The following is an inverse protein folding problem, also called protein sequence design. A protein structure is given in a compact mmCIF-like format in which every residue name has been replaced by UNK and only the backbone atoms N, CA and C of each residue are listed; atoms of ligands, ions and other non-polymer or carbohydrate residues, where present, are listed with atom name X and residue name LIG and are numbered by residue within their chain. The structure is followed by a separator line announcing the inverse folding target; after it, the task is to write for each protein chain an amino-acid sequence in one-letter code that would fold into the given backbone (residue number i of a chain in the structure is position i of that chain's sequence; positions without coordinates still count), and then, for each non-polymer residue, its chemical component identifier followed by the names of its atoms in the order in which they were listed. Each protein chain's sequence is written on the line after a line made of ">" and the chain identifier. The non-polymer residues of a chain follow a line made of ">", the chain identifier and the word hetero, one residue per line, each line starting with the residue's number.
data_IF_047273212059
#
_entry.id   IF_047273212059
#
_cell.length_a   1.000
_cell.length_b   1.000
_cell.length_c   1.000
_cell.angle_alpha   90.00
_cell.angle_beta   90.00
_cell.angle_gamma   90.00
#
_symmetry.space_group_name_H-M   'P 1'
#
loop_
_entity.id
_entity.type
_entity.pdbx_description
1 polymer ?
#
# COMPACT_ATOMS: atom_id res chain seq x y z
N UNK A 1 -15.64 1.63 16.29
CA UNK A 1 -15.26 2.29 15.53
C UNK A 1 -13.32 2.69 15.34
N UNK A 2 -12.53 1.57 15.19
CA UNK A 2 -11.69 1.31 14.96
C UNK A 2 -11.02 1.67 14.01
N UNK A 3 -10.46 2.93 14.10
CA UNK A 3 -9.47 3.03 12.78
C UNK A 3 -8.18 2.86 12.56
N UNK A 4 -8.28 2.14 11.36
CA UNK A 4 -7.15 1.96 10.64
C UNK A 4 -5.78 2.09 10.96
N UNK A 5 -5.04 1.30 12.08
CA UNK A 5 -3.88 1.37 12.09
C UNK A 5 -2.51 1.28 11.16
N UNK A 6 -2.78 0.59 10.12
CA UNK A 6 -1.61 0.01 9.10
C UNK A 6 -1.60 1.19 8.23
N UNK A 7 -2.25 1.70 7.35
CA UNK A 7 -1.97 2.50 6.32
C UNK A 7 -1.28 4.14 7.27
N UNK A 8 -1.69 4.53 8.44
CA UNK A 8 -1.32 5.32 8.70
C UNK A 8 -0.06 4.93 9.48
N UNK A 9 0.58 3.91 9.92
CA UNK A 9 1.58 3.88 10.36
C UNK A 9 2.77 3.79 8.98
N UNK A 10 2.61 3.51 7.71
CA UNK A 10 2.93 3.66 7.15
C UNK A 10 3.52 4.84 6.03
N UNK A 11 2.83 5.87 6.48
CA UNK A 11 2.44 7.20 5.90
C UNK A 11 3.68 7.83 7.14
N UNK A 12 3.27 7.61 8.54
CA UNK A 12 3.76 7.83 9.39
C UNK A 12 5.36 7.88 9.18
N UNK A 13 5.86 6.42 8.55
CA UNK A 13 7.06 6.07 8.38
C UNK A 13 7.70 6.66 7.58
N UNK A 14 7.33 6.95 6.38
CA UNK A 14 7.21 7.65 5.42
C UNK A 14 7.71 9.13 5.51
N UNK A 15 6.63 9.77 6.40
CA UNK A 15 7.08 11.42 7.08
C UNK A 15 8.70 11.45 7.79
N UNK A 16 8.35 10.38 8.92
CA UNK A 16 9.87 10.62 9.89
C UNK A 16 11.21 9.87 9.10
N UNK A 17 10.61 9.74 7.70
CA UNK A 17 11.82 9.00 6.89
C UNK A 17 12.24 10.28 5.98
N UNK A 18 11.29 10.76 5.53
CA UNK A 18 11.49 12.47 4.76
C UNK A 18 12.06 13.34 5.92
N UNK A 19 11.74 13.57 7.22
CA UNK A 19 12.77 14.38 8.34
C UNK A 19 13.90 13.60 9.05
N UNK A 20 13.87 12.47 8.53
CA UNK A 20 15.59 11.93 9.12
C UNK A 20 16.75 12.31 7.92
N UNK A 21 16.16 12.22 6.21
CA UNK A 21 16.64 12.58 5.14
C UNK A 21 17.03 13.95 5.33
N UNK A 22 15.93 14.81 5.48
CA UNK A 22 16.15 16.63 5.66
C UNK A 22 17.10 16.70 6.60
N UNK A 23 17.23 16.34 7.66
CA UNK A 23 18.14 16.43 9.14
C UNK A 23 18.97 15.57 8.47
N UNK A 24 19.91 14.67 7.99
CA UNK A 24 20.76 14.10 6.73
C UNK A 24 21.80 15.08 6.47
N UNK A 25 20.70 15.61 5.14
CA UNK A 25 21.10 16.87 4.68
C UNK A 25 22.22 18.11 4.98
N UNK A 26 20.90 18.60 6.32
CA UNK A 26 21.76 19.54 7.26
C UNK A 26 23.23 19.16 7.45
N UNK A 27 23.30 18.41 8.07
CA UNK A 27 24.32 17.34 8.77
C UNK A 27 25.70 17.41 7.42
N UNK A 28 25.27 17.18 6.17
CA UNK A 28 26.16 17.55 5.34
C UNK A 28 26.02 18.54 4.94
N UNK A 29 26.02 19.79 4.78
CA UNK A 29 25.85 20.97 4.73
C UNK A 29 26.83 21.50 5.82
N UNK A 30 26.35 21.09 7.09
CA UNK A 30 27.34 21.75 8.06
C UNK A 30 28.61 20.91 7.82
N UNK A 31 28.86 19.56 7.40
CA UNK A 31 30.51 19.20 7.60
C UNK A 31 30.84 19.68 6.27
N UNK A 32 30.45 20.19 4.93
CA UNK A 32 30.61 20.77 4.10
C UNK A 32 31.19 22.11 3.90
N UNK A 33 31.29 23.07 5.32
CA UNK A 33 31.90 24.15 5.66
C UNK A 33 33.05 24.04 6.26
N UNK A 34 34.20 22.62 6.60
CA UNK A 34 35.32 22.18 7.07
C UNK A 34 35.76 21.66 6.00
N UNK A 35 37.14 22.76 5.88
CA UNK A 35 38.28 22.38 4.53
C UNK A 35 38.82 21.12 4.80
N UNK A 36 39.03 20.36 5.99
CA UNK A 36 39.78 19.42 6.30
C UNK A 36 38.75 18.03 6.94
N UNK A 37 39.45 16.77 6.33
CA UNK A 37 38.55 16.25 7.20
C UNK A 37 38.55 16.19 9.06
N UNK A 38 39.74 16.25 9.51
CA UNK A 38 40.18 16.40 10.61
C UNK A 38 39.35 17.38 11.43
N UNK A 39 39.24 18.83 10.98
CA UNK A 39 38.42 19.75 11.58
C UNK A 39 37.02 19.06 12.01
N UNK A 40 36.35 18.05 11.21
CA UNK A 40 35.22 18.04 11.74
C UNK A 40 34.80 17.45 13.43
N UNK A 41 34.06 18.28 13.76
CA UNK A 41 33.56 18.17 14.59
C UNK A 41 33.07 16.97 14.65
N UNK A 42 34.00 15.79 15.79
CA UNK A 42 33.17 14.46 16.67
C UNK A 42 32.03 14.03 16.75
N UNK A 43 31.20 15.56 17.13
CA UNK A 43 29.67 15.25 17.12
C UNK A 43 28.47 15.08 15.99
N UNK A 44 29.32 15.86 14.68
CA UNK A 44 28.83 16.08 13.76
C UNK A 44 29.20 14.41 13.21
N UNK A 45 29.89 13.75 13.21
CA UNK A 45 30.19 12.86 12.30
C UNK A 45 29.38 11.57 13.34
N UNK A 46 28.98 11.58 14.68
CA UNK A 46 28.39 10.62 14.91
C UNK A 46 26.80 11.04 15.09
N UNK A 47 26.60 12.08 14.51
CA UNK A 47 25.03 12.34 14.41
C UNK A 47 24.49 11.56 13.02
N UNK A 48 25.44 12.21 12.19
CA UNK A 48 25.79 11.52 10.47
C UNK A 48 25.19 10.38 11.06
N UNK A 49 26.22 9.18 11.38
CA UNK A 49 26.03 8.03 11.56
C UNK A 49 24.79 7.35 12.05
N UNK A 50 23.90 8.28 12.96
CA UNK A 50 22.87 7.91 13.81
C UNK A 50 21.95 7.89 12.94
N UNK A 51 21.58 9.08 12.11
CA UNK A 51 20.76 9.50 11.56
C UNK A 51 20.87 8.50 10.24
N UNK A 52 21.97 7.62 9.50
CA UNK A 52 22.19 6.76 8.39
C UNK A 52 21.79 5.99 8.75
N UNK A 53 21.66 4.90 10.31
CA UNK A 53 21.04 4.57 10.95
C UNK A 53 19.65 3.98 10.83
N UNK A 54 19.41 5.16 11.54
CA UNK A 54 18.05 5.14 11.98
C UNK A 54 17.11 5.29 9.88
N UNK A 55 17.63 5.98 9.01
CA UNK A 55 16.91 6.19 8.19
C UNK A 55 17.11 5.04 7.49
N UNK A 56 18.30 3.75 7.45
CA UNK A 56 18.10 2.56 7.38
C UNK A 56 16.99 1.66 7.82
N UNK A 57 16.82 1.67 9.23
CA UNK A 57 16.01 1.25 9.68
C UNK A 57 14.54 1.42 9.16
N UNK A 58 14.18 2.72 9.05
CA UNK A 58 13.01 3.06 8.55
C UNK A 58 12.65 2.99 7.38
N UNK A 59 13.81 2.90 6.37
CA UNK A 59 13.35 2.28 4.71
C UNK A 59 13.09 0.48 5.20
N UNK A 60 13.61 0.15 5.91
CA UNK A 60 13.38 -1.62 6.48
C UNK A 60 11.91 -1.51 6.58
N UNK A 61 11.62 -0.63 7.70
CA UNK A 61 10.21 -1.01 8.11
C UNK A 61 9.16 -0.57 7.60
N UNK A 62 9.40 0.01 6.20
CA UNK A 62 8.86 0.82 4.96
C UNK A 62 8.64 -0.60 4.28
N UNK A 63 9.32 -1.12 3.64
CA UNK A 63 9.41 -2.05 3.13
C UNK A 63 9.14 -3.17 3.41
N UNK A 64 9.35 -4.21 4.89
CA UNK A 64 8.15 -4.64 5.45
C UNK A 64 6.60 -4.31 5.50
N UNK A 65 6.33 -3.39 5.49
CA UNK A 65 4.93 -2.91 5.98
C UNK A 65 4.12 -2.17 4.37
N UNK A 66 4.65 -2.37 3.57
CA UNK A 66 4.09 -1.53 2.46
C UNK A 66 3.32 -2.90 1.56
N UNK A 67 3.94 -3.65 1.52
CA UNK A 67 3.16 -5.20 1.29
C UNK A 67 1.73 -4.86 1.62
N UNK A 68 1.92 -5.09 2.49
CA UNK A 68 0.74 -5.61 3.81
C UNK A 68 -0.25 -4.45 3.85
N UNK A 69 0.16 -3.08 3.57
CA UNK A 69 -0.52 -1.95 3.53
C UNK A 69 -1.28 -1.86 2.29
N UNK A 70 -0.59 -1.96 0.82
CA UNK A 70 -1.16 -2.26 -0.30
C UNK A 70 -2.02 -3.38 -0.45
N UNK A 71 -1.88 -4.77 0.16
CA UNK A 71 -2.72 -5.15 0.07
C UNK A 71 -3.83 -5.21 0.81
N UNK A 72 -3.75 -4.92 2.16
CA UNK A 72 -5.01 -4.39 2.27
C UNK A 72 -6.03 -3.06 2.53
N UNK A 73 -5.56 -2.15 1.61
CA UNK A 73 -5.52 -0.69 0.75
C UNK A 73 -7.01 -1.66 -0.09
N UNK A 74 -5.96 -2.25 -1.33
CA UNK A 74 -7.02 -2.73 -2.31
C UNK A 74 -7.73 -4.00 -2.29
N UNK A 75 -8.31 -4.41 -1.03
CA UNK A 75 -9.03 -5.58 -0.54
C UNK A 75 -10.13 -4.50 0.02
N UNK A 76 -10.06 -3.45 0.78
CA UNK A 76 -11.26 -2.26 1.34
C UNK A 76 -11.72 -1.53 0.18
N UNK A 77 -10.89 -1.30 -1.27
CA UNK A 77 -11.31 -0.70 -1.91
C UNK A 77 -12.13 -1.85 -3.19
N UNK A 78 -11.70 -2.46 -3.55
CA UNK A 78 -12.66 -3.40 -4.12
C UNK A 78 -13.73 -4.11 -3.71
N UNK A 79 -14.17 -4.28 -2.16
CA UNK A 79 -14.83 -5.24 -1.21
C UNK A 79 -15.98 -4.10 -0.76
N UNK A 80 -15.48 -2.81 -0.67
CA UNK A 80 -16.27 -1.85 -0.52
C UNK A 80 -16.85 -0.79 -1.42
N UNK A 81 -16.10 0.34 -1.66
CA UNK A 81 -16.69 1.45 -2.91
C UNK A 81 -16.99 0.85 -3.76
N UNK A 82 -15.86 -0.16 -4.53
CA UNK A 82 -16.41 -0.91 -6.20
C UNK A 82 -17.65 -1.82 -5.66
N UNK A 83 -17.39 -2.02 -4.79
CA UNK A 83 -18.68 -3.34 -4.84
C UNK A 83 -20.19 -2.44 -4.78
N UNK A 84 -20.13 -1.84 -4.13
CA UNK A 84 -21.13 -0.75 -3.65
C UNK A 84 -21.35 0.03 -4.64
N UNK A 85 -20.27 0.07 -5.64
CA UNK A 85 -21.05 0.67 -7.54
C UNK A 85 -21.21 0.05 -7.89
N UNK A 86 -20.39 -1.12 -8.40
CA UNK A 86 -21.11 -2.06 -9.29
C UNK A 86 -21.61 -2.64 -8.84
N UNK A 87 -22.37 -3.30 -7.64
CA UNK A 87 -23.43 -4.76 -7.30
C UNK A 87 -24.57 -3.78 -6.41
N UNK A 88 -24.19 -2.63 -6.27
CA UNK A 88 -25.35 -1.65 -5.16
C UNK A 88 -24.99 -1.81 -3.75
N UNK A 89 -24.48 -2.83 -3.28
CA UNK A 89 -24.11 -3.18 -1.92
C UNK A 89 -22.44 -4.05 -1.44
N UNK A 90 -21.85 -3.27 -0.76
CA UNK A 90 -20.27 -3.81 -0.26
C UNK A 90 -20.44 -5.22 0.17
N UNK A 91 -18.89 -5.75 -0.15
CA UNK A 91 -18.91 -7.14 0.27
C UNK A 91 -18.34 -7.63 1.71
N UNK A 92 -19.26 -6.78 2.82
CA UNK A 92 -19.03 -6.90 4.00
C UNK A 92 -18.12 -7.85 4.63
N UNK A 93 -18.45 -9.46 4.21
CA UNK A 93 -18.08 -10.64 4.86
C UNK A 93 -17.15 -11.26 4.62
N UNK A 94 -16.90 -10.97 2.88
CA UNK A 94 -15.54 -10.94 2.06
C UNK A 94 -14.54 -9.95 2.55
N UNK A 95 -14.48 -8.88 2.39
CA UNK A 95 -14.04 -7.80 3.31
C UNK A 95 -13.52 -8.17 4.57
N UNK A 96 -14.25 -8.40 5.62
CA UNK A 96 -13.79 -8.92 7.31
C UNK A 96 -12.61 -10.09 7.14
N UNK A 97 -12.83 -11.40 6.29
CA UNK A 97 -12.50 -12.42 5.95
C UNK A 97 -10.53 -12.17 5.20
N UNK A 98 -11.10 -11.37 3.61
CA UNK A 98 -10.08 -11.42 3.68
C UNK A 98 -8.71 -10.03 4.27
N UNK A 99 -9.43 -9.09 4.79
CA UNK A 99 -8.41 -8.31 5.92
C UNK A 99 -8.02 -9.17 7.28
N UNK A 100 -8.82 -10.33 7.97
CA UNK A 100 -7.97 -11.37 8.61
C UNK A 100 -6.90 -11.86 8.28
N UNK A 101 -6.93 -12.21 6.91
CA UNK A 101 -6.19 -12.98 6.13
C UNK A 101 -4.46 -11.98 6.15
N UNK A 102 -4.95 -11.23 5.55
CA UNK A 102 -3.94 -9.89 5.40
C UNK A 102 -3.07 -9.60 6.71
N UNK A 103 -3.94 -9.73 8.04
CA UNK A 103 -3.78 -9.28 9.20
C UNK A 103 -2.29 -10.17 9.68
N UNK A 104 -2.87 -11.47 9.31
CA UNK A 104 -1.97 -12.71 9.60
C UNK A 104 -0.33 -12.87 9.37
N UNK A 105 -0.04 -11.58 8.38
CA UNK A 105 1.17 -11.79 7.82
C UNK A 105 2.60 -11.52 9.14
N UNK A 106 3.12 -12.12 8.69
CA UNK A 106 4.11 -12.95 7.50
C UNK A 106 4.26 -14.35 7.95
N UNK A 107 3.53 -14.76 8.54
CA UNK A 107 3.79 -16.11 8.79
C UNK A 107 2.53 -17.50 8.44
N UNK A 108 2.28 -17.00 7.23
CA UNK A 108 1.06 -17.58 6.45
C UNK A 108 1.16 -18.20 5.44
N UNK A 109 1.05 -19.61 5.35
CA UNK A 109 0.81 -20.34 4.13
C UNK A 109 -0.49 -19.94 2.73
N UNK A 110 -0.77 -19.09 3.39
CA UNK A 110 -2.50 -18.80 2.63
C UNK A 110 -2.41 -17.25 1.64
N UNK A 111 -0.55 -16.98 1.71
CA UNK A 111 -0.47 -15.70 0.89
C UNK A 111 0.50 -16.04 0.16
N UNK A 112 0.78 -15.24 -1.31
CA UNK A 112 1.86 -15.76 -1.46
C UNK A 112 2.74 -14.14 -1.99
N UNK A 113 3.63 -14.12 -0.44
CA UNK A 113 4.31 -13.02 -0.29
C UNK A 113 5.30 -12.51 -1.11
N UNK A 114 5.88 -13.48 -2.25
CA UNK A 114 6.56 -13.21 -3.15
C UNK A 114 6.08 -12.69 -4.55
N UNK A 115 4.52 -13.49 -5.04
CA UNK A 115 4.08 -12.43 -5.82
C UNK A 115 3.44 -11.00 -5.46
N UNK A 116 3.13 -11.06 -4.02
CA UNK A 116 2.38 -9.40 -3.37
C UNK A 116 3.85 -8.91 -3.44
N UNK A 117 5.13 -9.38 -3.49
CA UNK A 117 6.33 -8.31 -3.39
C UNK A 117 6.08 -7.68 -5.04
N UNK A 118 6.34 -8.87 -5.92
CA UNK A 118 6.17 -8.01 -7.52
C UNK A 118 5.17 -7.14 -7.79
N UNK A 119 3.99 -7.28 -7.79
CA UNK A 119 2.90 -7.01 -7.67
C UNK A 119 2.59 -5.79 -7.11
N UNK A 120 3.53 -5.32 -5.78
CA UNK A 120 2.99 -4.67 -4.99
C UNK A 120 2.57 -2.52 -5.38
N UNK A 121 3.46 -2.71 -6.67
CA UNK A 121 4.00 -1.67 -7.32
C UNK A 121 2.73 -1.38 -7.92
N UNK A 122 2.38 -2.49 -8.88
CA UNK A 122 1.06 -2.34 -9.64
C UNK A 122 -0.68 -1.95 -9.18
N UNK A 123 -0.33 -2.71 -7.98
CA UNK A 123 -1.93 -3.02 -7.08
C UNK A 123 -1.78 -1.68 -6.60
N UNK A 124 -0.62 -0.83 -6.10
CA UNK A 124 -0.95 0.55 -5.57
C UNK A 124 -1.44 1.44 -7.10
N UNK A 125 -0.67 1.55 -7.62
CA UNK A 125 -1.16 2.06 -8.78
C UNK A 125 -2.22 2.21 -9.19
N UNK A 126 -3.19 0.95 -9.48
CA UNK A 126 -4.11 0.46 -10.06
C UNK A 126 -5.24 0.97 -8.92
N UNK A 127 -5.35 0.28 -7.52
CA UNK A 127 -5.84 0.97 -6.47
C UNK A 127 -5.98 2.65 -6.56
N UNK A 128 -4.82 3.50 -6.81
CA UNK A 128 -5.03 5.04 -7.00
C UNK A 128 -5.74 5.32 -8.17
N UNK A 129 -5.33 4.74 -9.25
CA UNK A 129 -6.45 5.08 -10.59
C UNK A 129 -7.87 4.54 -10.33
N UNK A 130 -8.30 3.61 -9.39
CA UNK A 130 -9.55 3.58 -9.22
C UNK A 130 -10.11 4.19 -8.47
N UNK A 131 -9.44 4.70 -7.36
CA UNK A 131 -10.07 6.06 -6.26
C UNK A 131 -10.36 7.00 -7.13
N UNK A 132 -9.39 7.51 -8.03
CA UNK A 132 -9.44 8.51 -9.14
C UNK A 132 -10.74 8.62 -9.68
N UNK A 133 -11.49 7.27 -10.36
CA UNK A 133 -12.13 6.88 -11.32
C UNK A 133 -13.28 7.19 -10.17
N UNK A 134 -13.47 6.28 -8.55
CA UNK A 134 -14.36 6.70 -7.94
C UNK A 134 -14.92 8.02 -7.57
N UNK A 135 -13.88 8.93 -7.44
CA UNK A 135 -13.89 10.36 -7.04
C UNK A 135 -14.46 11.22 -8.03
N UNK A 136 -14.28 11.03 -9.34
CA UNK A 136 -14.86 11.69 -10.67
C UNK A 136 -16.26 11.22 -11.02
N UNK A 137 -16.44 9.68 -10.67
CA UNK A 137 -17.43 9.61 -10.87
C UNK A 137 -18.90 10.05 -9.78
N UNK A 138 -18.82 10.19 -8.72
CA UNK A 138 -19.11 10.70 -7.42
C UNK A 138 -19.30 12.24 -8.08
N UNK A 139 -18.67 13.00 -8.47
CA UNK A 139 -18.68 14.66 -8.96
C UNK A 139 -19.48 14.16 -10.06
N UNK A 140 -19.49 13.58 -11.47
CA UNK A 140 -20.04 13.32 -12.81
C UNK A 140 -20.20 12.10 -12.98
N UNK A 141 -21.12 11.42 -12.93
CA UNK A 141 -21.73 10.14 -13.07
C UNK A 141 -21.76 10.19 -15.35
N UNK A 142 -20.47 9.27 -15.39
CA UNK A 142 -20.81 8.84 -16.65
C UNK A 142 -20.51 7.48 -17.19
N UNK A 143 -20.96 6.84 -18.37
CA UNK A 143 -20.77 5.80 -18.75
C UNK A 143 -19.40 4.71 -18.96
N UNK A 144 -18.47 5.72 -18.93
CA UNK A 144 -16.94 5.77 -19.63
C UNK A 144 -16.59 5.46 -18.28
N UNK A 145 -16.93 6.29 -17.16
CA UNK A 145 -16.08 6.12 -15.64
C UNK A 145 -16.38 4.41 -15.41
N UNK A 146 -17.37 4.14 -15.81
CA UNK A 146 -17.88 2.94 -15.02
C UNK A 146 -17.62 1.55 -15.82
N UNK A 147 -17.24 2.04 -17.06
CA UNK A 147 -16.22 1.05 -18.14
C UNK A 147 -14.51 0.59 -17.52
N UNK A 148 -14.08 2.19 -17.67
CA UNK A 148 -12.87 1.98 -16.93
C UNK A 148 -12.72 1.94 -15.50
N UNK A 149 -13.53 1.81 -14.52
CA UNK A 149 -13.76 1.09 -13.30
C UNK A 149 -13.79 0.19 -13.33
N UNK A 150 -14.57 -0.40 -13.76
CA UNK A 150 -14.69 -2.35 -14.17
C UNK A 150 -13.65 -2.47 -14.37
N UNK A 151 -12.75 -2.14 -15.63
CA UNK A 151 -11.27 -2.78 -16.49
C UNK A 151 -10.69 -3.05 -15.51
N UNK A 152 -10.28 -1.97 -14.50
CA UNK A 152 -9.20 -1.88 -13.65
C UNK A 152 -9.74 -2.33 -12.62
N UNK A 153 -10.82 -2.44 -12.35
CA UNK A 153 -11.23 -3.45 -10.69
C UNK A 153 -11.14 -5.01 -10.76
N UNK A 154 -11.58 -5.53 -12.70
CA UNK A 154 -11.23 -6.68 -12.63
C UNK A 154 -9.86 -7.16 -12.73
N UNK A 155 -8.85 -6.30 -12.87
CA UNK A 155 -7.85 -6.61 -12.84
C UNK A 155 -7.10 -6.82 -11.63
N UNK A 156 -7.51 -5.63 -10.74
CA UNK A 156 -6.82 -5.64 -9.03
C UNK A 156 -8.03 -6.79 -8.63
N UNK A 157 -9.19 -7.74 -8.91
CA UNK A 157 -9.46 -8.83 -8.27
C UNK A 157 -8.68 -9.66 -9.27
N UNK A 158 -8.37 -9.90 -9.91
CA UNK A 158 -7.05 -10.91 -10.36
C UNK A 158 -6.16 -11.12 -9.95
N UNK A 159 -5.69 -10.21 -9.64
CA UNK A 159 -4.48 -10.06 -8.66
C UNK A 159 -4.32 -10.57 -7.39
N UNK A 160 -5.66 -9.70 -6.44
CA UNK A 160 -5.91 -10.52 -5.22
C UNK A 160 -6.20 -11.86 -5.27
N UNK A 161 -6.64 -12.69 -6.11
CA UNK A 161 -7.21 -13.97 -6.12
C UNK A 161 -5.96 -14.79 -5.50
N UNK A 162 -4.79 -14.05 -6.90
CA UNK A 162 -3.42 -15.08 -6.74
C UNK A 162 -3.23 -14.64 -5.64
N UNK A 163 -2.57 -13.58 -5.34
CA UNK A 163 -2.21 -13.27 -3.74
C UNK A 163 -2.73 -14.08 -3.00
N UNK A 164 -3.71 -14.18 -2.38
CA UNK A 164 -4.74 -14.58 -1.38
C UNK A 164 -4.76 -15.73 -1.81
N UNK A 165 -3.87 -16.79 -2.44
CA UNK A 165 -4.04 -17.89 -2.79
C UNK A 165 -5.72 -18.90 -2.69
N UNK A 166 -6.73 -18.22 -3.05
CA UNK A 166 -7.82 -18.65 -2.87
C UNK A 166 -8.72 -19.69 -3.71
N UNK A 167 -8.87 -20.95 -3.23
CA UNK A 167 -9.64 -21.46 -3.73
C UNK A 167 -10.90 -21.24 -4.76
N UNK A 168 -11.40 -22.24 -5.67
CA UNK A 168 -12.16 -21.93 -6.47
C UNK A 168 -13.19 -21.56 -5.50
N UNK A 169 -14.58 -21.07 -5.93
CA UNK A 169 -16.00 -21.26 -5.29
C UNK A 169 -15.42 -20.47 -4.02
N UNK A 170 -14.37 -19.99 -3.35
CA UNK A 170 -13.86 -19.62 -1.99
C UNK A 170 -14.43 -17.54 -2.09
N UNK A 171 -14.37 -17.22 -3.50
CA UNK A 171 -15.00 -15.88 -3.12
C UNK A 171 -15.75 -15.85 -4.50
N UNK A 172 -16.77 -15.69 -4.62
CA UNK A 172 -17.45 -15.83 -5.58
C UNK A 172 -17.16 -14.38 -6.65
N UNK A 173 -17.55 -13.89 -5.28
CA UNK A 173 -17.88 -12.30 -6.25
C UNK A 173 -16.60 -11.87 -6.38
N UNK A 174 -15.77 -11.89 -5.99
CA UNK A 174 -14.31 -11.73 -6.30
C UNK A 174 -13.98 -12.35 -7.55
N UNK A 175 -14.29 -13.60 -8.19
CA UNK A 175 -14.33 -14.18 -9.21
C UNK A 175 -14.96 -13.70 -10.52
N UNK A 176 -16.06 -13.60 -10.28
CA UNK A 176 -16.71 -12.88 -10.53
C UNK A 176 -16.46 -11.61 -11.12
N UNK A 177 -16.24 -10.59 -10.59
CA UNK A 177 -15.68 -9.48 -11.37
C UNK A 177 -14.13 -9.31 -11.55
N UNK A 178 -13.26 -10.90 -11.37
CA UNK A 178 -11.95 -10.66 -11.91
C UNK A 178 -11.79 -11.57 -13.44
N UNK A 179 -13.31 -12.11 -14.01
CA UNK A 179 -13.70 -12.53 -15.10
C UNK A 179 -14.55 -12.13 -15.99
N UNK A 180 -14.85 -10.62 -15.17
CA UNK A 180 -15.70 -9.48 -16.29
C UNK A 180 -17.33 -10.04 -16.12
N UNK A 181 -17.51 -10.92 -15.52
CA UNK A 181 -19.15 -11.46 -15.66
C UNK A 181 -20.40 -10.74 -14.86
N UNK A 182 -20.05 -9.13 -14.85
CA UNK A 182 -20.78 -8.38 -14.26
C UNK A 182 -21.87 -7.16 -15.49
#
# INVERSE_FOLDING_TARGET
>A
MDREPNARNVASLVRQLSDAEENLHLIDERVAKYVHEVDIPLQLLKDRRRLQKWIARLRRQIAERKPISVLRFATKLITGPVAELITGEPWRMLEQDLLTRASQLPHANYLDLAVLEEKAEAIFQRSDEIQVLLMAYRIEPHPGLIEALRQHSDELAADLLVIYRLAPGAAPQLEALASGAW
#
